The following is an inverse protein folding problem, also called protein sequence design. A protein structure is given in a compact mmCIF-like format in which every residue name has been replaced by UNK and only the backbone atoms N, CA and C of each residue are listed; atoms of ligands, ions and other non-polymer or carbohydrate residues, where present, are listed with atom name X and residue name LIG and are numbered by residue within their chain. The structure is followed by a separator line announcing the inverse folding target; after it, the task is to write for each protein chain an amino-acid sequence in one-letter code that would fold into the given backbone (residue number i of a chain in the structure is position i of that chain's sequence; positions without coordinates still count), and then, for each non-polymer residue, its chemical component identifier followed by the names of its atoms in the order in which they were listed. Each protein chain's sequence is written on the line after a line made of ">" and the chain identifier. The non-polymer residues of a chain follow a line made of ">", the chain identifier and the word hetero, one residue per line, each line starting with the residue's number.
data_IF_494204665283
#
_entry.id   IF_494204665283
#
_cell.length_a   1.000
_cell.length_b   1.000
_cell.length_c   1.000
_cell.angle_alpha   90.00
_cell.angle_beta   90.00
_cell.angle_gamma   90.00
#
_symmetry.space_group_name_H-M   'P 1'
#
loop_
_entity.id
_entity.type
_entity.pdbx_description
1 polymer ?
#
# COMPACT_ATOMS: atom_id res chain seq x y z
N UNK A 1 -5.93 -20.78 -12.25
CA UNK A 1 -5.92 -19.64 -10.73
C UNK A 1 -5.08 -18.71 -10.45
N UNK A 2 -4.90 -17.92 -9.93
CA UNK A 2 -3.92 -17.56 -9.18
C UNK A 2 -4.11 -17.11 -7.69
N UNK A 3 -3.78 -16.92 -6.71
CA UNK A 3 -4.16 -16.35 -5.25
C UNK A 3 -3.01 -15.70 -5.14
N UNK A 4 -3.48 -14.78 -3.98
CA UNK A 4 -2.92 -13.62 -3.66
C UNK A 4 -3.55 -13.68 -2.13
N UNK A 5 -2.23 -12.96 -1.33
CA UNK A 5 -2.07 -12.82 0.20
C UNK A 5 -2.11 -11.49 0.83
N UNK A 6 -2.87 -11.03 1.17
CA UNK A 6 -2.83 -9.95 2.17
C UNK A 6 -2.49 -9.76 3.13
N UNK A 7 -0.81 -8.91 2.98
CA UNK A 7 -0.19 -8.96 4.45
C UNK A 7 -1.03 -8.86 6.02
N UNK A 8 -0.14 -9.31 6.81
CA UNK A 8 -0.32 -8.49 8.44
C UNK A 8 1.04 -7.29 8.11
N UNK A 9 0.62 -6.19 7.74
CA UNK A 9 0.80 -4.86 7.89
C UNK A 9 0.46 -3.86 8.90
N UNK A 10 -0.33 -4.25 9.84
CA UNK A 10 -0.72 -3.35 11.03
C UNK A 10 -0.40 -3.91 12.31
N UNK A 11 -0.19 -3.10 13.49
CA UNK A 11 0.17 -3.18 14.93
C UNK A 11 -1.44 -4.86 15.36
N UNK A 12 -2.04 -4.47 14.97
CA UNK A 12 -3.48 -5.44 14.84
C UNK A 12 -3.44 -6.85 14.38
N UNK A 13 -2.66 -6.94 13.58
CA UNK A 13 -2.12 -8.14 12.59
C UNK A 13 -1.92 -8.83 13.49
N UNK A 14 -1.11 -8.84 14.53
CA UNK A 14 0.00 -9.20 15.15
C UNK A 14 -0.04 -10.05 16.56
N UNK A 15 0.14 -11.06 17.24
CA UNK A 15 -0.25 -11.07 18.86
C UNK A 15 -0.09 -10.05 19.75
N UNK A 16 -1.34 -9.96 20.12
CA UNK A 16 -0.79 -8.51 21.30
C UNK A 16 -1.04 -7.32 20.78
N UNK A 17 -1.15 -6.80 20.01
CA UNK A 17 -1.33 -5.85 18.93
C UNK A 17 0.69 -5.51 18.53
N UNK A 18 1.74 -6.05 18.65
CA UNK A 18 2.68 -5.68 18.49
C UNK A 18 3.03 -5.23 17.40
N UNK A 19 3.95 -4.83 17.11
CA UNK A 19 4.06 -3.33 16.24
C UNK A 19 4.57 -4.14 14.70
N UNK A 20 3.92 -3.59 13.70
CA UNK A 20 4.48 -3.87 12.29
C UNK A 20 5.60 -3.57 11.60
N UNK A 21 6.74 -4.07 11.98
CA UNK A 21 7.94 -3.74 11.73
C UNK A 21 8.26 -4.14 10.19
N UNK A 22 9.10 -3.54 9.57
CA UNK A 22 9.57 -3.35 7.73
C UNK A 22 9.86 -5.50 7.76
N UNK A 23 10.96 -5.74 8.80
CA UNK A 23 11.09 -6.93 8.84
C UNK A 23 10.06 -8.34 9.25
N UNK A 24 8.65 -7.59 10.24
CA UNK A 24 8.18 -8.57 10.30
C UNK A 24 7.27 -8.75 8.55
N UNK A 25 6.87 -7.98 8.03
CA UNK A 25 6.08 -7.98 7.35
C UNK A 25 6.94 -9.04 6.06
N UNK A 26 8.68 -8.44 6.02
CA UNK A 26 9.28 -9.39 5.07
C UNK A 26 9.31 -10.67 5.45
N UNK A 27 9.18 -11.12 6.45
CA UNK A 27 9.45 -12.53 7.07
C UNK A 27 7.81 -13.02 6.77
N UNK A 28 6.81 -12.55 6.61
CA UNK A 28 5.31 -12.97 5.85
C UNK A 28 5.29 -13.17 4.16
N UNK A 29 5.80 -12.08 3.87
CA UNK A 29 6.07 -12.36 2.39
C UNK A 29 6.98 -13.05 1.76
N UNK A 30 8.25 -13.35 2.55
CA UNK A 30 8.79 -15.18 2.04
C UNK A 30 8.35 -16.26 2.34
N UNK A 31 7.64 -16.46 3.73
CA UNK A 31 6.59 -17.70 3.62
C UNK A 31 5.73 -17.23 2.71
N UNK A 32 5.17 -16.60 2.66
CA UNK A 32 4.18 -16.78 1.40
C UNK A 32 4.65 -17.12 0.04
N UNK A 33 5.71 -16.76 -0.51
CA UNK A 33 6.41 -16.86 -1.58
C UNK A 33 6.67 -18.45 -1.53
N UNK A 34 7.66 -18.83 -0.09
CA UNK A 34 8.04 -20.43 0.06
C UNK A 34 6.55 -21.30 -0.37
N UNK A 35 5.57 -20.92 0.25
CA UNK A 35 3.71 -21.58 0.25
C UNK A 35 3.53 -21.56 -0.82
N UNK A 36 4.15 -20.58 -2.35
CA UNK A 36 3.48 -20.77 -3.46
C UNK A 36 2.76 -19.82 -3.90
N UNK A 37 2.25 -19.21 -2.92
CA UNK A 37 2.09 -17.71 -3.06
C UNK A 37 1.75 -16.61 -4.69
N UNK A 38 0.87 -16.85 -5.36
CA UNK A 38 1.17 -15.92 -6.66
C UNK A 38 1.69 -13.92 -6.55
N UNK A 39 0.73 -13.75 -5.45
CA UNK A 39 0.82 -12.63 -5.26
C UNK A 39 0.79 -12.09 -3.78
N UNK A 40 1.53 -11.35 -3.02
CA UNK A 40 1.21 -10.48 -1.97
C UNK A 40 0.87 -9.18 -1.43
N UNK A 41 0.66 -8.64 -0.83
CA UNK A 41 -0.11 -7.20 -0.95
C UNK A 41 -0.52 -6.37 0.34
N UNK A 42 -0.04 -4.93 0.65
CA UNK A 42 -0.27 -3.94 1.10
C UNK A 42 -0.92 -3.47 0.96
N UNK A 43 -1.71 -2.19 1.87
CA UNK A 43 -2.21 -1.36 1.51
C UNK A 43 -1.73 0.08 2.09
N UNK A 44 -2.58 1.34 1.54
CA UNK A 44 -1.79 2.80 1.80
C UNK A 44 -2.40 3.43 3.15
N UNK A 45 -2.19 3.14 4.25
CA UNK A 45 -2.56 3.60 5.10
C UNK A 45 -1.42 4.34 6.13
N UNK A 46 -1.51 5.37 6.34
CA UNK A 46 -0.54 6.23 7.42
C UNK A 46 -0.66 5.45 8.92
N UNK A 47 -2.17 5.74 9.53
CA UNK A 47 -2.80 4.69 10.45
C UNK A 47 -4.22 4.50 10.38
N UNK A 48 -4.75 3.24 11.19
CA UNK A 48 -6.01 2.92 11.24
C UNK A 48 -6.59 2.41 12.28
N UNK A 49 -7.62 3.19 12.20
CA UNK A 49 -8.47 2.51 13.80
C UNK A 49 -9.76 1.49 13.21
N UNK A 50 -10.36 0.82 14.14
CA UNK A 50 -11.05 -0.37 13.48
C UNK A 50 -12.60 -0.05 14.24
N UNK A 51 -13.07 0.95 14.38
CA UNK A 51 -13.86 1.94 14.96
C UNK A 51 -14.73 1.47 14.06
N UNK A 52 -15.20 1.57 13.34
CA UNK A 52 -15.96 1.26 11.56
C UNK A 52 -16.17 -0.19 11.58
N UNK A 53 -15.47 -1.02 12.08
CA UNK A 53 -15.67 -2.59 12.10
C UNK A 53 -16.29 -3.03 13.32
N UNK A 54 -16.10 -1.86 14.55
CA UNK A 54 -16.49 -2.71 15.63
C UNK A 54 -15.87 -2.45 16.42
N UNK A 55 -14.23 -2.69 16.49
CA UNK A 55 -13.19 -2.96 17.14
C UNK A 55 -12.61 -1.05 17.78
N UNK A 56 -12.30 -1.38 18.63
CA UNK A 56 -11.52 0.09 19.25
C UNK A 56 -11.01 1.16 18.48
N UNK A 57 -11.67 2.77 18.95
CA UNK A 57 -11.13 3.72 18.48
C UNK A 57 -9.90 3.79 18.89
N UNK A 58 -8.56 3.17 18.50
CA UNK A 58 -7.45 3.20 18.57
C UNK A 58 -6.82 3.05 17.28
N UNK A 59 -5.62 4.01 17.15
CA UNK A 59 -4.61 3.86 16.46
C UNK A 59 -4.43 3.03 16.24
N UNK A 60 -3.67 2.32 14.89
CA UNK A 60 -2.87 1.29 14.80
C UNK A 60 -1.66 1.82 13.83
N UNK A 61 -0.76 1.48 14.12
CA UNK A 61 0.77 1.59 13.02
C UNK A 61 0.70 0.86 12.22
N UNK A 62 1.32 0.91 10.68
CA UNK A 62 1.92 0.31 9.16
C UNK A 62 2.57 0.78 8.87
N UNK A 63 3.90 0.08 8.16
CA UNK A 63 4.62 0.50 7.48
C UNK A 63 3.63 1.64 6.36
N UNK A 64 5.26 2.71 5.63
CA UNK A 64 4.39 3.68 5.19
C UNK A 64 4.63 2.71 3.55
N UNK A 65 3.67 2.88 2.78
CA UNK A 65 3.45 1.39 1.83
C UNK A 65 4.31 1.39 0.37
N UNK A 66 4.88 2.60 0.06
CA UNK A 66 5.87 2.51 -0.88
C UNK A 66 7.23 2.30 -0.18
N UNK A 67 7.49 2.96 0.92
CA UNK A 67 8.72 2.30 1.19
C UNK A 67 8.64 0.68 1.72
N UNK A 68 7.13 0.27 1.87
CA UNK A 68 7.19 -1.41 2.18
C UNK A 68 7.08 -2.00 0.94
N UNK A 69 6.43 -1.29 -0.62
CA UNK A 69 7.03 -2.13 -1.67
C UNK A 69 8.27 -2.23 -2.27
N UNK A 70 9.05 -1.35 -1.34
CA UNK A 70 10.86 -1.18 -1.81
C UNK A 70 11.40 -2.54 -1.27
N UNK A 71 10.82 -2.51 0.16
CA UNK A 71 11.22 -3.20 1.32
C UNK A 71 10.79 -4.65 0.20
N UNK A 72 9.76 -5.22 -0.35
CA UNK A 72 9.13 -6.48 -0.48
C UNK A 72 10.39 -6.44 -2.08
N UNK A 73 9.97 -5.27 -2.99
CA UNK A 73 11.06 -5.91 -4.04
C UNK A 73 12.62 -6.34 -4.06
N UNK A 74 13.22 -5.58 -2.66
CA UNK A 74 14.14 -6.33 -2.36
C UNK A 74 14.45 -7.64 -1.63
N UNK A 75 13.11 -7.58 -0.80
CA UNK A 75 13.06 -8.80 0.31
C UNK A 75 12.77 -10.39 -0.79
N UNK A 76 12.50 -10.53 -1.77
CA UNK A 76 11.37 -11.37 -2.17
C UNK A 76 12.26 -12.01 -3.61
N UNK A 77 11.99 -13.00 -4.15
CA UNK A 77 12.82 -13.30 -5.28
C UNK A 77 11.59 -13.39 -6.33
N UNK A 78 10.43 -13.98 -6.70
CA UNK A 78 9.01 -15.22 -7.16
C UNK A 78 7.85 -13.96 -7.36
N UNK A 79 7.83 -13.78 -6.02
CA UNK A 79 6.36 -12.94 -5.95
C UNK A 79 6.10 -11.83 -6.03
N UNK A 80 4.85 -11.87 -6.82
CA UNK A 80 4.49 -10.54 -7.11
C UNK A 80 4.13 -10.06 -6.00
N UNK A 81 4.20 -8.76 -5.84
CA UNK A 81 3.65 -7.62 -4.59
C UNK A 81 3.01 -6.33 -5.05
N UNK A 82 2.42 -5.58 -4.61
CA UNK A 82 1.42 -4.52 -4.79
C UNK A 82 1.05 -3.96 -3.87
N UNK A 83 0.03 -3.01 -4.26
CA UNK A 83 -0.85 -1.87 -3.48
C UNK A 83 -1.99 -2.42 -3.59
N UNK A 84 -3.00 -2.64 -2.12
CA UNK A 84 -4.13 -2.71 -2.34
C UNK A 84 -4.91 -1.79 -1.63
N UNK A 85 -4.84 -0.66 -1.69
CA UNK A 85 -4.29 0.17 -2.65
C UNK A 85 -3.86 1.26 -2.31
N UNK A 86 -3.15 1.93 -2.66
CA UNK A 86 -2.41 3.55 -2.85
C UNK A 86 -3.44 4.17 -2.87
N UNK A 87 -3.38 5.58 -2.08
CA UNK A 87 -3.96 6.57 -2.15
C UNK A 87 -4.01 8.03 -2.69
N UNK A 88 -4.50 7.94 -4.02
CA UNK A 88 -4.30 8.94 -5.02
C UNK A 88 -3.79 10.12 -4.43
N UNK A 89 -4.42 10.06 -3.22
CA UNK A 89 -4.46 12.16 -2.46
C UNK A 89 -2.63 12.15 -1.73
N UNK A 90 -2.08 11.06 -1.36
CA UNK A 90 -0.78 10.89 -0.46
C UNK A 90 0.42 11.18 -0.66
N UNK A 91 0.23 11.54 -2.23
CA UNK A 91 1.95 11.40 -2.48
C UNK A 91 1.78 12.25 -4.43
N UNK A 92 2.44 13.42 -4.40
CA UNK A 92 2.94 13.95 -5.59
C UNK A 92 3.18 12.86 -6.80
N UNK A 93 1.53 13.22 -7.33
CA UNK A 93 1.61 11.94 -8.98
C UNK A 93 3.24 11.89 -9.49
N UNK A 94 3.90 13.59 -9.81
CA UNK A 94 5.50 12.84 -10.41
C UNK A 94 6.48 12.13 -9.41
N UNK A 95 6.30 12.44 -8.05
CA UNK A 95 7.48 11.42 -7.06
C UNK A 95 6.71 9.95 -6.84
N UNK A 96 5.40 10.06 -6.99
CA UNK A 96 4.86 8.41 -7.00
C UNK A 96 5.15 7.81 -8.20
N UNK A 97 5.21 8.41 -9.39
CA UNK A 97 5.40 8.01 -10.76
C UNK A 97 7.10 7.30 -10.97
N UNK A 98 7.99 8.15 -10.21
CA UNK A 98 9.73 7.76 -9.81
C UNK A 98 9.66 6.76 -9.16
N UNK A 99 8.96 6.82 -7.83
CA UNK A 99 9.12 6.05 -6.96
C UNK A 99 8.67 4.37 -7.23
N UNK A 100 7.41 4.13 -8.12
CA UNK A 100 6.96 3.23 -8.62
C UNK A 100 7.70 2.59 -9.58
N UNK A 101 8.53 3.54 -10.49
CA UNK A 101 9.38 2.82 -11.62
C UNK A 101 11.02 2.47 -11.08
N UNK A 102 10.95 2.86 -10.21
CA UNK A 102 12.14 2.58 -9.39
C UNK A 102 12.24 1.11 -8.25
N UNK A 103 10.66 0.67 -7.79
CA UNK A 103 10.76 -0.60 -6.99
C UNK A 103 10.25 -1.02 -8.35
N UNK A 104 9.47 -0.81 -9.67
CA UNK A 104 9.49 -1.78 -10.48
C UNK A 104 10.92 -2.37 -11.08
N UNK A 105 11.80 -1.83 -10.77
CA UNK A 105 13.18 -2.04 -12.03
C UNK A 105 13.78 -2.59 -10.68
N UNK A 106 13.71 -2.14 -9.30
CA UNK A 106 14.38 -3.51 -8.42
C UNK A 106 13.48 -4.65 -7.73
N UNK A 107 12.49 -4.86 -8.69
CA UNK A 107 12.03 -6.24 -8.65
C UNK A 107 11.63 -7.18 -10.15
N UNK A 108 12.57 -6.75 -10.88
CA UNK A 108 12.35 -7.16 -12.43
C UNK A 108 11.13 -7.38 -13.09
N UNK A 109 10.29 -6.15 -12.75
CA UNK A 109 8.45 -6.43 -13.47
C UNK A 109 7.76 -7.07 -12.11
N UNK A 110 7.97 -7.03 -11.03
CA UNK A 110 6.84 -8.00 -10.53
C UNK A 110 6.18 -7.20 -9.61
N UNK A 111 6.04 -5.86 -9.80
CA UNK A 111 5.26 -4.82 -8.75
C UNK A 111 3.97 -4.81 -9.74
N UNK A 112 3.12 -4.85 -8.76
CA UNK A 112 1.63 -4.83 -9.68
C UNK A 112 1.21 -3.15 -8.95
N UNK A 113 0.04 -2.41 -9.24
CA UNK A 113 0.24 -1.06 -8.55
C UNK A 113 -1.40 -0.93 -8.72
N UNK A 114 -2.66 -1.06 -7.18
CA UNK A 114 -3.71 -0.42 -7.74
C UNK A 114 -3.37 0.74 -6.88
N UNK A 115 -4.35 1.92 -7.46
CA UNK A 115 -4.84 2.78 -6.93
C UNK A 115 -6.16 3.45 -6.42
N UNK A 116 -6.56 4.05 -5.84
CA UNK A 116 -7.99 4.40 -5.12
C UNK A 116 -8.03 5.74 -4.70
N UNK A 117 -9.47 6.28 -4.35
CA UNK A 117 -9.81 7.53 -3.72
C UNK A 117 -9.37 7.86 -2.91
N UNK A 118 -8.95 6.83 -1.51
CA UNK A 118 -8.96 7.04 -0.37
C UNK A 118 -10.32 7.21 -0.05
N UNK A 119 -10.36 6.77 1.24
CA UNK A 119 -11.80 6.90 2.51
C UNK A 119 -11.61 6.90 3.76
N UNK A 120 -10.00 7.19 4.20
CA UNK A 120 -10.17 7.35 5.68
C UNK A 120 -9.80 8.72 6.20
N UNK A 121 -10.96 9.53 6.38
CA UNK A 121 -10.66 11.54 6.81
C UNK A 121 -9.64 11.38 7.82
N UNK A 122 -9.06 10.37 8.81
CA UNK A 122 -8.89 10.74 10.24
C UNK A 122 -6.94 10.73 9.26
N UNK A 123 -6.78 10.00 8.26
CA UNK A 123 -5.23 10.60 7.75
C UNK A 123 -4.87 11.79 6.87
N UNK A 124 -6.30 12.25 6.15
CA UNK A 124 -6.16 13.03 5.19
C UNK A 124 -5.68 14.63 6.47
N UNK A 125 -6.79 14.47 7.62
CA UNK A 125 -6.31 15.55 8.71
C UNK A 125 -5.14 15.42 9.42
N UNK A 126 -4.98 14.44 9.53
CA UNK A 126 -3.48 13.83 10.35
C UNK A 126 -2.13 14.63 9.16
N UNK A 127 -2.36 14.42 7.76
CA UNK A 127 -1.61 14.38 6.67
C UNK A 127 -1.52 15.79 6.10
N UNK A 128 -2.72 16.94 6.40
CA UNK A 128 -2.89 18.43 5.87
C UNK A 128 -3.62 18.57 5.23
N UNK A 129 -3.58 17.01 4.30
CA UNK A 129 -4.37 16.89 3.01
C UNK A 129 -6.19 17.43 2.66
N UNK A 130 -6.81 18.17 2.12
CA UNK A 130 -8.38 18.38 2.28
C UNK A 130 -8.88 17.06 1.65
N UNK A 131 -9.81 16.73 2.78
CA UNK A 131 -11.11 15.05 2.54
C UNK A 131 -11.74 14.99 1.24
N UNK A 132 -12.45 16.01 1.05
CA UNK A 132 -13.51 16.87 0.13
C UNK A 132 -14.20 15.58 0.03
N UNK A 133 -15.38 15.34 -0.97
CA UNK A 133 -16.57 15.03 -1.10
C UNK A 133 -15.99 13.44 -1.44
N UNK A 134 -16.60 12.98 -1.69
CA UNK A 134 -16.62 11.14 -2.58
C UNK A 134 -16.26 11.53 -4.65
N UNK A 135 -16.87 12.85 -5.02
CA UNK A 135 -16.32 13.02 -6.34
C UNK A 135 -15.19 13.83 -6.40
N UNK A 136 -14.80 14.71 -5.09
CA UNK A 136 -13.89 15.36 -5.40
C UNK A 136 -12.35 14.74 -5.30
N UNK A 137 -12.55 13.52 -4.45
CA UNK A 137 -11.64 12.40 -4.61
C UNK A 137 -11.43 11.62 -5.52
N UNK A 138 -12.95 10.85 -6.06
CA UNK A 138 -12.65 10.48 -7.22
C UNK A 138 -12.04 11.14 -8.62
N UNK A 139 -12.23 12.42 -8.90
CA UNK A 139 -11.79 13.70 -9.57
C UNK A 139 -10.10 13.39 -9.52
N UNK A 140 -9.76 13.51 -7.65
CA UNK A 140 -8.28 13.51 -7.97
C UNK A 140 -7.48 12.33 -8.46
N UNK A 141 -8.37 10.63 -8.27
CA UNK A 141 -8.03 9.47 -8.18
C UNK A 141 -7.88 9.62 -10.37
N UNK A 142 -8.55 10.02 -10.83
CA UNK A 142 -8.50 10.24 -12.37
C UNK A 142 -7.30 11.47 -13.02
N UNK A 143 -7.31 12.38 -12.54
CA UNK A 143 -5.95 12.79 -12.57
C UNK A 143 -4.62 11.90 -12.37
N UNK A 144 -4.86 11.74 -11.10
CA UNK A 144 -3.51 10.70 -10.84
C UNK A 144 -2.79 9.91 -11.75
N UNK A 145 -4.19 8.85 -11.76
CA UNK A 145 -3.90 7.59 -12.47
C UNK A 145 -3.64 8.16 -14.27
N UNK A 146 -4.06 8.95 -14.79
CA UNK A 146 -3.83 9.61 -15.76
C UNK A 146 -2.63 10.51 -16.45
N UNK A 147 -1.65 11.07 -15.23
CA UNK A 147 -0.58 11.27 -14.82
C UNK A 147 0.35 10.05 -15.03
N UNK A 148 0.01 8.85 -14.21
CA UNK A 148 1.09 7.68 -14.21
C UNK A 148 0.86 7.35 -15.62
N UNK A 149 -0.16 7.14 -16.02
CA UNK A 149 -0.12 5.98 -17.39
C UNK A 149 0.99 7.06 -18.26
N UNK A 150 0.84 8.06 -17.96
CA UNK A 150 1.63 9.18 -19.11
C UNK A 150 3.05 8.87 -19.18
N UNK A 151 3.44 8.59 -17.95
CA UNK A 151 5.06 8.40 -17.38
C UNK A 151 5.23 6.78 -17.71
N UNK A 152 4.65 6.00 -17.17
CA UNK A 152 4.34 4.52 -16.78
C UNK A 152 5.06 3.58 -18.23
N UNK A 153 4.07 4.08 -18.97
CA UNK A 153 3.34 3.33 -20.50
C UNK A 153 3.49 4.63 -21.53
N UNK A 154 5.04 4.88 -21.85
CA UNK A 154 5.55 5.84 -22.82
C UNK A 154 5.16 5.61 -24.26
#
# INVERSE_FOLDING_TARGET
>A
MKVGLALPHYDFSYPSEQPATVQRVLDYARRAEELGFDSVWVSDHLFLDLAKYGGPPKRYGTPEATSMLAALAAGTERVRFGSLVLCASFRHPVFLAAQLQTIFEMSDGRLEVGLGAGWYEAEFNAAGIPFGSAGQRIDRLSVVAGQLDARLDP
#
